data_IF_287090785253
#
_entry.id   IF_287090785253
#
_cell.length_a   1.000
_cell.length_b   1.000
_cell.length_c   1.000
_cell.angle_alpha   90.00
_cell.angle_beta   90.00
_cell.angle_gamma   90.00
#
_symmetry.space_group_name_H-M   'P 1'
#
loop_
_entity.id
_entity.type
_entity.pdbx_description
1 polymer ?
#
# COMPACT_ATOMS: atom_id res chain seq x y z
N UNK A 1 26.01 15.90 12.13
CA UNK A 1 26.68 15.01 11.44
C UNK A 1 27.49 13.56 12.10
N UNK A 2 27.95 13.55 13.54
CA UNK A 2 28.14 12.44 13.87
C UNK A 2 27.55 11.48 14.35
N UNK A 3 25.96 11.56 14.11
CA UNK A 3 25.32 10.73 14.35
C UNK A 3 24.63 9.62 12.21
N UNK A 4 25.47 10.54 11.57
CA UNK A 4 25.26 10.71 10.24
C UNK A 4 25.86 9.67 10.06
N UNK A 5 27.38 9.56 10.05
CA UNK A 5 28.66 8.92 9.91
C UNK A 5 28.46 7.92 10.73
N UNK A 6 28.19 7.71 11.64
CA UNK A 6 27.84 5.91 12.45
C UNK A 6 26.95 5.28 11.90
N UNK A 7 25.75 6.08 11.53
CA UNK A 7 24.77 4.89 10.72
C UNK A 7 25.55 4.34 9.85
N UNK A 8 26.19 5.25 8.31
CA UNK A 8 26.85 4.86 7.29
C UNK A 8 27.80 3.93 7.35
N UNK A 9 28.59 4.28 8.99
CA UNK A 9 29.47 3.33 9.23
C UNK A 9 28.92 1.56 8.99
N UNK A 10 27.69 1.93 10.58
CA UNK A 10 27.50 0.48 10.58
C UNK A 10 26.70 -0.13 9.85
N UNK A 11 26.43 0.52 8.71
CA UNK A 11 25.10 0.04 7.49
C UNK A 11 26.33 -0.83 6.54
N UNK A 12 28.00 -0.10 6.02
CA UNK A 12 28.91 -0.54 5.73
C UNK A 12 29.43 -1.97 6.23
N UNK A 13 29.31 -1.77 7.90
CA UNK A 13 29.58 -3.68 8.92
C UNK A 13 28.64 -4.34 8.39
N UNK A 14 27.46 -3.92 8.69
CA UNK A 14 26.77 -5.14 8.40
C UNK A 14 26.86 -5.81 6.69
N UNK A 15 26.82 -5.05 5.98
CA UNK A 15 27.12 -5.59 4.09
C UNK A 15 28.34 -6.45 4.11
N UNK A 16 29.49 -5.80 5.09
CA UNK A 16 30.62 -6.70 4.72
C UNK A 16 30.87 -7.82 5.90
N UNK A 17 29.89 -7.87 6.79
CA UNK A 17 30.29 -9.11 7.64
C UNK A 17 28.75 -10.12 7.05
N UNK A 18 29.58 -11.64 6.82
CA UNK A 18 28.68 -12.53 6.73
C UNK A 18 28.00 -13.10 8.02
N UNK A 19 28.19 -12.51 8.82
CA UNK A 19 26.81 -13.23 9.65
C UNK A 19 25.80 -11.82 10.53
N UNK A 20 24.92 -11.80 11.02
CA UNK A 20 24.12 -10.75 11.50
C UNK A 20 24.27 -10.81 12.98
N UNK A 21 24.87 -12.20 13.63
CA UNK A 21 24.97 -12.47 15.09
C UNK A 21 25.84 -11.33 15.61
N UNK A 22 27.16 -10.94 15.08
CA UNK A 22 27.90 -10.12 15.96
C UNK A 22 27.63 -8.42 15.68
N UNK A 23 26.58 -8.01 15.26
CA UNK A 23 25.63 -6.84 15.27
C UNK A 23 25.55 -6.27 16.99
N UNK A 24 25.99 -5.19 17.45
CA UNK A 24 25.72 -4.88 18.95
C UNK A 24 24.18 -4.15 18.66
N UNK A 25 23.69 -4.56 17.50
CA UNK A 25 22.08 -3.81 16.59
C UNK A 25 21.35 -4.89 16.49
N UNK A 26 21.81 -5.95 16.51
CA UNK A 26 20.93 -7.55 16.33
C UNK A 26 20.27 -7.76 17.79
N UNK A 27 19.17 -8.07 17.67
CA UNK A 27 18.87 -7.97 18.92
C UNK A 27 17.84 -10.03 18.82
N UNK A 28 18.27 -10.76 19.33
CA UNK A 28 18.04 -11.89 19.69
C UNK A 28 16.98 -12.79 20.29
N UNK A 29 16.63 -13.61 20.13
CA UNK A 29 16.10 -14.20 21.77
C UNK A 29 17.00 -14.37 22.59
N UNK A 30 16.28 -14.54 23.90
CA UNK A 30 17.03 -15.21 24.83
C UNK A 30 16.92 -16.63 25.11
N UNK A 31 17.81 -17.43 25.70
CA UNK A 31 17.14 -19.31 26.03
C UNK A 31 16.15 -19.16 27.27
N UNK A 32 15.06 -19.45 26.92
CA UNK A 32 14.32 -19.18 27.84
C UNK A 32 12.73 -18.73 27.45
N UNK A 33 12.75 -18.03 26.05
CA UNK A 33 11.63 -17.13 26.20
C UNK A 33 11.15 -17.19 24.83
N UNK A 34 9.51 -17.52 24.85
CA UNK A 34 8.82 -18.60 23.82
C UNK A 34 8.63 -17.44 22.46
N UNK A 35 9.43 -16.28 22.05
CA UNK A 35 9.27 -15.33 21.34
C UNK A 35 10.41 -15.60 20.01
N UNK A 36 10.09 -15.34 18.85
CA UNK A 36 10.45 -15.42 17.65
C UNK A 36 12.38 -14.97 17.53
N UNK A 37 12.82 -15.80 16.63
CA UNK A 37 14.55 -16.01 16.86
C UNK A 37 15.18 -14.43 17.05
N UNK A 38 14.83 -13.66 16.17
CA UNK A 38 15.09 -12.39 15.52
C UNK A 38 14.14 -11.57 16.20
N UNK A 39 14.34 -10.34 17.05
CA UNK A 39 13.47 -9.37 17.60
C UNK A 39 13.77 -7.81 17.04
N UNK A 40 14.59 -7.63 16.72
CA UNK A 40 14.73 -6.19 15.68
C UNK A 40 16.21 -6.13 15.46
N UNK A 41 16.56 -5.29 14.77
CA UNK A 41 17.70 -4.46 14.21
C UNK A 41 17.40 -3.00 13.17
N UNK A 42 18.82 -3.18 12.61
CA UNK A 42 18.87 -1.91 11.53
C UNK A 42 17.88 -2.96 10.03
N UNK A 43 17.53 -2.13 9.33
CA UNK A 43 17.29 -2.25 8.27
C UNK A 43 18.40 -3.28 7.43
N UNK A 44 19.05 -2.66 7.14
CA UNK A 44 20.38 -3.77 6.43
C UNK A 44 20.55 -4.59 7.27
N UNK A 45 20.39 -5.28 8.53
CA UNK A 45 20.83 -6.42 9.31
C UNK A 45 19.73 -7.30 9.05
N UNK A 46 18.97 -7.03 9.18
CA UNK A 46 17.26 -7.30 8.77
C UNK A 46 17.15 -8.09 7.35
N UNK A 47 17.97 -6.87 6.50
CA UNK A 47 18.21 -7.71 4.96
C UNK A 47 19.34 -8.48 4.77
N UNK A 48 20.27 -8.44 5.43
CA UNK A 48 21.38 -9.77 5.56
C UNK A 48 20.86 -10.86 6.26
N UNK A 49 19.98 -10.91 6.83
CA UNK A 49 19.46 -12.05 7.48
C UNK A 49 18.36 -12.87 6.94
N UNK A 50 17.90 -12.27 5.95
CA UNK A 50 16.84 -12.60 5.01
C UNK A 50 17.47 -13.20 3.74
N UNK A 51 18.61 -12.72 3.80
CA UNK A 51 19.42 -13.30 2.71
C UNK A 51 20.38 -14.46 2.78
N UNK A 52 20.81 -15.22 4.16
CA UNK A 52 20.86 -16.11 4.80
C UNK A 52 20.52 -17.58 4.61
N UNK A 53 19.57 -17.77 3.41
CA UNK A 53 19.02 -18.59 3.04
C UNK A 53 19.45 -20.18 3.12
N UNK A 54 20.22 -20.33 4.52
CA UNK A 54 20.98 -22.29 4.97
C UNK A 54 19.81 -22.92 6.01
N UNK A 55 18.99 -22.11 6.67
CA UNK A 55 18.29 -23.08 7.49
C UNK A 55 16.80 -23.20 7.23
N UNK A 56 15.81 -23.84 7.43
CA UNK A 56 13.89 -23.92 7.41
C UNK A 56 13.40 -22.46 8.07
N UNK A 57 14.32 -22.30 9.18
CA UNK A 57 13.42 -21.15 10.25
C UNK A 57 13.89 -19.96 9.28
N UNK A 58 14.80 -19.64 8.35
CA UNK A 58 15.53 -18.53 7.65
C UNK A 58 14.31 -18.34 6.64
N UNK A 59 13.91 -19.29 5.85
CA UNK A 59 12.91 -18.97 5.00
C UNK A 59 11.34 -18.61 5.48
N UNK A 60 10.73 -18.96 6.77
CA UNK A 60 9.80 -18.13 7.16
C UNK A 60 10.38 -16.91 7.46
N UNK A 61 11.65 -16.24 7.96
CA UNK A 61 11.53 -14.87 8.71
C UNK A 61 11.94 -14.09 7.09
N UNK A 62 12.68 -15.05 5.57
CA UNK A 62 12.34 -14.14 4.33
C UNK A 62 10.89 -13.86 3.77
N UNK A 63 10.16 -14.85 4.13
CA UNK A 63 8.54 -14.42 3.86
C UNK A 63 8.13 -13.38 4.64
N UNK A 64 8.35 -13.41 5.30
CA UNK A 64 7.75 -12.35 6.75
C UNK A 64 8.47 -10.75 6.77
N UNK A 65 10.08 -11.29 6.18
CA UNK A 65 10.68 -9.95 6.03
C UNK A 65 10.14 -9.05 4.69
N UNK A 66 9.48 -10.39 4.04
CA UNK A 66 9.03 -10.03 1.99
C UNK A 66 7.40 -9.36 2.36
N UNK A 67 6.76 -9.84 2.72
CA UNK A 67 5.47 -9.46 3.67
C UNK A 67 5.64 -7.67 4.24
N UNK A 68 6.42 -7.65 5.12
CA UNK A 68 6.38 -6.65 5.87
C UNK A 68 7.31 -5.92 5.67
N UNK A 69 8.25 -5.50 4.48
CA UNK A 69 9.50 -4.26 4.75
C UNK A 69 8.89 -3.11 4.49
N UNK A 70 8.20 -3.00 3.99
CA UNK A 70 6.83 -1.63 3.32
C UNK A 70 7.16 -0.91 4.67
N UNK A 71 6.93 -1.33 5.43
CA UNK A 71 6.67 -0.72 6.68
C UNK A 71 8.00 0.34 7.24
N UNK A 72 9.00 -0.11 7.29
CA UNK A 72 10.41 0.24 6.94
C UNK A 72 11.12 0.77 6.01
N UNK A 73 11.18 0.54 4.70
CA UNK A 73 12.42 0.47 3.73
C UNK A 73 11.07 0.57 2.49
N UNK A 74 11.38 1.76 2.10
CA UNK A 74 10.80 1.62 0.41
C UNK A 74 11.39 0.35 -0.45
N UNK A 75 10.89 -0.23 -1.43
CA UNK A 75 10.98 -0.91 -2.18
C UNK A 75 12.29 -0.72 -3.42
N UNK A 76 12.09 0.32 -3.91
CA UNK A 76 13.56 1.56 -4.55
C UNK A 76 14.60 1.09 -3.57
N UNK A 77 14.72 1.63 -2.64
CA UNK A 77 16.01 1.81 -1.49
C UNK A 77 16.04 0.09 -1.33
N UNK A 78 15.53 -0.79 -0.98
CA UNK A 78 15.71 -2.31 -1.00
C UNK A 78 16.07 -2.75 -2.31
N UNK A 79 15.90 -2.64 -3.32
CA UNK A 79 16.23 -3.40 -4.31
C UNK A 79 17.39 -2.74 -4.55
N UNK A 80 17.96 -1.38 -4.24
CA UNK A 80 19.25 -0.24 -4.33
C UNK A 80 20.25 -1.20 -3.04
N UNK A 81 19.85 -1.48 -1.84
CA UNK A 81 20.61 -2.33 -1.24
C UNK A 81 20.72 -3.68 -1.36
N UNK A 82 19.85 -4.73 -2.23
CA UNK A 82 20.56 -5.51 -2.77
C UNK A 82 21.15 -5.70 -3.79
N UNK A 83 21.12 -5.17 -4.79
CA UNK A 83 21.85 -4.68 -5.86
C UNK A 83 23.02 -4.43 -5.21
N UNK A 84 23.43 -3.91 -4.25
CA UNK A 84 24.66 -3.23 -3.88
C UNK A 84 25.12 -4.46 -3.16
N UNK A 85 24.89 -5.44 -2.19
CA UNK A 85 24.94 -6.68 -1.56
C UNK A 85 25.68 -7.77 -2.58
N UNK A 86 24.64 -7.89 -3.75
CA UNK A 86 25.26 -9.07 -5.05
C UNK A 86 25.85 -8.37 -5.46
N UNK A 87 26.46 -7.21 -6.31
CA UNK A 87 27.57 -6.93 -6.81
C UNK A 87 29.11 -6.90 -5.97
N UNK A 88 28.76 -6.92 -3.97
CA UNK A 88 30.08 -7.08 -3.58
C UNK A 88 30.44 -8.56 -3.59
N UNK A 89 29.52 -9.70 -3.60
CA UNK A 89 29.74 -10.86 -3.55
C UNK A 89 29.88 -11.77 -4.84
N UNK A 90 29.29 -11.66 -6.12
CA UNK A 90 29.29 -12.34 -7.24
C UNK A 90 30.42 -12.40 -8.09
N UNK A 91 31.44 -11.80 -7.62
CA UNK A 91 33.04 -11.63 -8.34
C UNK A 91 33.84 -12.09 -7.07
N UNK A 92 33.07 -12.94 -5.79
CA UNK A 92 34.37 -13.61 -4.99
C UNK A 92 34.45 -15.20 -5.49
N UNK A 93 35.64 -15.37 -5.52
CA UNK A 93 36.35 -16.32 -5.79
C UNK A 93 35.80 -17.54 -4.33
N UNK A 94 35.52 -16.96 -2.55
CA UNK A 94 34.50 -17.58 -2.11
C UNK A 94 33.34 -18.39 -2.21
N UNK A 95 33.49 -19.89 -2.51
CA UNK A 95 31.95 -20.43 -2.35
C UNK A 95 30.70 -20.04 -2.05
N UNK A 96 31.18 -19.97 -0.46
CA UNK A 96 30.59 -19.39 0.39
C UNK A 96 29.61 -17.88 0.62
N UNK A 97 30.35 -16.81 -0.22
CA UNK A 97 29.99 -15.69 -0.94
C UNK A 97 29.25 -15.33 -1.76
N UNK A 98 29.73 -16.71 -2.87
CA UNK A 98 29.26 -16.66 -4.32
C UNK A 98 27.57 -17.57 -4.10
N UNK A 99 27.60 -18.17 -3.11
CA UNK A 99 26.06 -18.59 -2.62
C UNK A 99 25.24 -17.30 -1.75
N UNK A 100 25.91 -16.63 -1.16
CA UNK A 100 24.84 -15.31 -0.66
C UNK A 100 24.56 -14.81 -1.71
N UNK A 101 25.75 -14.12 -2.72
CA UNK A 101 25.24 -13.52 -3.61
C UNK A 101 24.14 -13.99 -4.64
N UNK A 102 23.93 -15.41 -5.07
CA UNK A 102 22.58 -16.05 -5.67
C UNK A 102 21.65 -16.27 -4.71
N UNK A 103 21.50 -16.03 -3.29
CA UNK A 103 20.72 -15.94 -2.54
C UNK A 103 19.75 -14.38 -2.05
N UNK A 104 20.96 -13.49 -1.77
CA UNK A 104 20.55 -12.02 -2.56
C UNK A 104 19.69 -11.70 -3.89
N UNK A 105 20.34 -12.42 -4.85
CA UNK A 105 20.02 -11.86 -5.81
C UNK A 105 18.36 -12.23 -6.02
N UNK A 106 17.98 -13.48 -5.19
CA UNK A 106 16.65 -14.39 -5.46
C UNK A 106 15.80 -13.38 -4.67
N UNK A 107 16.36 -13.10 -3.43
CA UNK A 107 15.44 -12.27 -3.06
C UNK A 107 14.98 -10.72 -3.54
N UNK A 108 15.96 -10.31 -4.54
CA UNK A 108 15.81 -9.24 -5.28
C UNK A 108 14.75 -9.32 -6.09
N UNK A 109 14.29 -10.54 -7.05
CA UNK A 109 13.72 -10.87 -7.78
C UNK A 109 12.38 -10.94 -7.36
N UNK A 110 12.54 -11.48 -6.43
CA UNK A 110 11.41 -11.88 -5.26
C UNK A 110 10.48 -10.09 -4.99
N UNK A 111 11.29 -9.34 -4.50
CA UNK A 111 10.80 -8.44 -4.10
C UNK A 111 10.50 -7.52 -5.44
N UNK A 112 11.00 -7.63 -6.45
CA UNK A 112 10.57 -7.11 -8.26
C UNK A 112 8.85 -7.83 -8.31
N UNK A 113 8.86 -8.83 -7.96
CA UNK A 113 7.54 -10.06 -8.40
C UNK A 113 6.66 -9.72 -7.36
N UNK A 114 7.08 -8.83 -6.15
CA UNK A 114 6.05 -8.46 -5.54
C UNK A 114 5.41 -7.25 -5.01
N UNK A 115 6.62 -6.63 -6.66
CA UNK A 115 5.98 -5.08 -6.69
C UNK A 115 4.41 -5.02 -7.20
N UNK A 116 4.20 -4.12 -6.45
CA UNK A 116 2.26 -2.88 -6.51
C UNK A 116 2.65 -2.38 -8.04
N UNK A 117 2.00 -1.95 -8.79
CA UNK A 117 2.00 -1.44 -10.21
C UNK A 117 1.84 -0.04 -9.61
N UNK A 118 1.75 0.26 -8.63
CA UNK A 118 2.22 1.53 -7.88
C UNK A 118 3.33 2.47 -7.54
N UNK A 119 3.74 1.33 -7.22
CA UNK A 119 5.06 1.18 -6.68
C UNK A 119 6.46 0.86 -8.39
N UNK A 120 5.78 0.98 -9.34
CA UNK A 120 6.84 0.97 -10.17
C UNK A 120 7.06 1.93 -11.22
N UNK A 121 7.43 3.15 -10.56
CA UNK A 121 7.78 4.15 -11.21
C UNK A 121 8.72 3.98 -12.34
N UNK A 122 9.34 5.56 -13.25
CA UNK A 122 9.67 5.13 -14.24
C UNK A 122 11.10 5.00 -14.17
N UNK A 123 11.47 5.98 -12.63
CA UNK A 123 12.67 5.65 -12.28
C UNK A 123 13.37 4.10 -11.78
N UNK A 124 12.03 3.41 -11.07
CA UNK A 124 12.37 1.92 -10.43
C UNK A 124 12.82 1.78 -11.98
N UNK A 125 11.81 1.34 -13.12
CA UNK A 125 11.92 0.47 -14.08
C UNK A 125 13.44 0.42 -14.67
N UNK A 126 13.80 2.33 -15.23
CA UNK A 126 15.04 2.93 -15.26
C UNK A 126 16.38 2.27 -14.78
N UNK A 127 16.36 1.81 -13.24
CA UNK A 127 16.93 1.01 -12.20
C UNK A 127 17.30 -0.32 -12.77
N UNK A 128 16.22 -0.69 -12.68
CA UNK A 128 15.65 -2.45 -13.10
C UNK A 128 16.17 -2.83 -14.19
N UNK A 129 15.97 -2.12 -15.11
CA UNK A 129 16.58 -2.05 -16.59
C UNK A 129 17.85 -2.39 -16.96
N UNK A 130 19.02 -1.20 -15.98
CA UNK A 130 20.06 -1.27 -15.66
C UNK A 130 20.79 -2.13 -14.93
N UNK A 131 20.33 -2.85 -13.90
CA UNK A 131 20.41 -3.72 -13.55
C UNK A 131 20.04 -4.97 -14.64
N UNK A 132 19.17 -5.89 -15.15
CA UNK A 132 19.15 -6.38 -16.54
C UNK A 132 20.20 -5.93 -17.47
N UNK A 133 20.53 -5.16 -18.17
CA UNK A 133 22.13 -5.03 -18.21
C UNK A 133 23.25 -5.45 -17.83
N UNK A 134 23.14 -4.98 -16.65
CA UNK A 134 24.90 -4.89 -15.90
C UNK A 134 24.97 -6.69 -16.30
N UNK A 135 23.81 -7.61 -15.80
CA UNK A 135 23.83 -8.80 -15.47
C UNK A 135 23.88 -9.31 -16.81
N UNK A 136 23.87 -8.77 -17.94
CA UNK A 136 24.00 -9.29 -19.62
C UNK A 136 25.51 -8.97 -19.50
N UNK A 137 25.67 -7.90 -19.10
CA UNK A 137 27.68 -7.53 -19.80
C UNK A 137 28.34 -8.61 -18.35
N UNK A 138 27.57 -9.03 -17.36
CA UNK A 138 28.84 -10.02 -16.59
C UNK A 138 28.49 -11.28 -17.12
N UNK A 139 27.54 -11.65 -18.19
CA UNK A 139 27.27 -12.98 -18.61
C UNK A 139 26.42 -14.01 -17.49
N UNK A 140 25.67 -12.93 -16.54
CA UNK A 140 24.71 -13.81 -15.87
C UNK A 140 23.65 -13.95 -16.67
N UNK A 141 23.71 -14.92 -17.87
CA UNK A 141 22.39 -14.47 -18.71
C UNK A 141 20.87 -15.13 -18.01
N UNK A 142 21.12 -16.27 -17.17
CA UNK A 142 19.67 -17.01 -16.58
C UNK A 142 19.08 -16.38 -15.60
N UNK A 143 20.01 -14.78 -14.86
CA UNK A 143 19.25 -14.32 -13.75
C UNK A 143 19.14 -13.07 -14.72
N UNK A 144 19.55 -12.33 -15.81
CA UNK A 144 18.96 -11.44 -16.55
C UNK A 144 17.52 -12.02 -17.35
N UNK A 145 17.54 -13.26 -17.68
CA UNK A 145 15.92 -13.31 -18.18
C UNK A 145 15.20 -13.07 -17.32
N UNK A 146 15.34 -14.21 -15.67
CA UNK A 146 14.53 -14.01 -15.01
C UNK A 146 13.74 -12.77 -14.43
N UNK A 147 14.91 -11.47 -14.33
CA UNK A 147 14.54 -10.49 -13.99
C UNK A 147 14.23 -9.75 -15.09
N UNK A 148 14.75 -9.95 -16.25
CA UNK A 148 13.70 -9.48 -17.56
C UNK A 148 12.47 -10.31 -17.59
N UNK A 149 11.85 -10.99 -17.51
CA UNK A 149 10.53 -11.62 -17.90
C UNK A 149 9.77 -10.86 -16.35
N UNK A 150 9.95 -10.92 -15.27
CA UNK A 150 9.18 -10.12 -14.41
C UNK A 150 9.17 -8.94 -14.65
N UNK A 151 10.07 -7.64 -15.23
CA UNK A 151 9.92 -6.68 -15.24
C UNK A 151 8.93 -6.74 -15.92
N UNK A 152 9.08 -7.23 -17.65
CA UNK A 152 8.21 -7.06 -18.56
C UNK A 152 6.50 -7.03 -18.64
N UNK A 153 6.24 -8.91 -17.47
CA UNK A 153 4.90 -9.14 -17.14
C UNK A 153 4.62 -8.04 -16.21
N UNK A 154 4.84 -6.84 -15.51
CA UNK A 154 4.56 -6.16 -14.81
C UNK A 154 4.07 -5.09 -15.35
N UNK A 155 5.27 -4.58 -16.14
CA UNK A 155 5.21 -3.52 -17.16
C UNK A 155 3.59 -3.56 -18.01
N UNK A 156 3.58 -4.71 -18.22
CA UNK A 156 2.28 -5.22 -19.48
C UNK A 156 1.24 -5.07 -18.35
N UNK A 157 0.90 -5.89 -17.45
CA UNK A 157 -0.33 -5.49 -16.47
C UNK A 157 -0.63 -4.18 -16.17
N UNK A 158 0.79 -3.42 -15.54
CA UNK A 158 0.24 -1.62 -15.73
C UNK A 158 -0.30 -1.38 -17.00
N UNK A 159 0.34 -1.62 -18.02
CA UNK A 159 -0.88 -0.91 -19.53
C UNK A 159 -1.76 -1.63 -19.58
N UNK A 160 -2.41 -2.58 -18.71
CA UNK A 160 -3.37 -3.37 -19.31
C UNK A 160 -4.57 -2.78 -18.48
N UNK A 161 -4.32 -2.31 -17.06
CA UNK A 161 -4.95 -1.59 -15.98
C UNK A 161 -5.69 -0.31 -16.57
N UNK A 162 -4.18 0.31 -17.18
CA UNK A 162 -4.59 1.83 -17.64
C UNK A 162 -5.82 1.64 -18.64
N UNK A 163 -5.50 0.21 -19.67
CA UNK A 163 -6.33 0.26 -20.93
C UNK A 163 -7.78 0.09 -20.29
N UNK A 164 -7.73 -0.81 -19.40
CA UNK A 164 -9.12 -1.37 -18.72
C UNK A 164 -9.79 0.10 -17.72
N UNK A 165 -9.28 0.59 -17.03
CA UNK A 165 -9.42 1.99 -16.74
C UNK A 165 -10.34 3.08 -17.38
N UNK A 166 -9.54 2.91 -18.20
CA UNK A 166 -10.05 3.21 -19.58
C UNK A 166 -11.19 3.82 -20.88
N UNK A 167 -11.51 1.75 -20.74
CA UNK A 167 -12.95 1.58 -21.30
C UNK A 167 -13.93 1.13 -20.21
N UNK A 168 -14.70 2.14 -20.01
CA UNK A 168 -16.18 1.93 -19.33
C UNK A 168 -16.99 0.53 -19.78
N UNK A 169 -16.92 0.01 -18.99
CA UNK A 169 -17.71 -1.79 -19.10
C UNK A 169 -18.98 -1.66 -20.19
N UNK A 170 -18.71 -2.86 -20.93
CA UNK A 170 -20.72 -2.16 -21.50
C UNK A 170 -21.58 -2.74 -20.21
N UNK A 171 -21.27 -3.05 -19.55
CA UNK A 171 -22.58 -3.94 -18.64
C UNK A 171 -22.89 -2.29 -18.08
N UNK A 172 -22.05 -0.85 -17.94
CA UNK A 172 -22.57 0.49 -17.50
C UNK A 172 -23.54 0.67 -18.32
N UNK A 173 -23.54 0.18 -19.78
CA UNK A 173 -24.45 0.98 -21.03
C UNK A 173 -25.66 0.12 -20.77
N UNK A 174 -26.46 -0.69 -19.81
CA UNK A 174 -27.75 -0.64 -19.11
C UNK A 174 -28.34 -1.08 -20.53
N UNK A 175 -28.32 -1.91 -21.08
CA UNK A 175 -29.12 -2.60 -21.89
C UNK A 175 -29.96 -3.37 -21.84
N UNK A 176 -31.31 -3.23 -20.81
CA UNK A 176 -32.27 -3.54 -20.65
C UNK A 176 -33.68 -2.77 -20.92
N UNK A 177 -34.04 -3.11 -21.65
CA UNK A 177 -35.34 -2.20 -22.02
C UNK A 177 -36.32 -1.72 -20.88
N UNK A 178 -36.49 -2.82 -19.83
CA UNK A 178 -36.97 -1.78 -18.33
C UNK A 178 -35.68 -2.15 -17.18
N UNK A 179 -35.47 -1.57 -16.27
CA UNK A 179 -34.60 -1.78 -15.01
C UNK A 179 -35.82 -2.41 -14.51
N UNK A 180 -35.16 -3.30 -13.95
CA UNK A 180 -35.62 -3.86 -12.98
C UNK A 180 -35.73 -3.38 -11.27
N UNK A 181 -36.49 -2.99 -10.85
CA UNK A 181 -36.74 -2.67 -9.37
C UNK A 181 -35.85 -3.97 -8.86
N UNK A 182 -35.84 -3.66 -7.23
CA UNK A 182 -35.28 -4.43 -6.42
C UNK A 182 -36.27 -5.53 -5.96
N UNK A 183 -37.48 -5.29 -6.21
CA UNK A 183 -38.61 -6.54 -5.58
C UNK A 183 -38.67 -7.44 -6.82
N UNK A 184 -38.33 -7.06 -8.52
CA UNK A 184 -38.05 -8.10 -9.31
C UNK A 184 -37.41 -9.39 -8.72
N UNK A 185 -36.36 -9.27 -8.06
CA UNK A 185 -35.36 -10.77 -7.93
C UNK A 185 -35.81 -11.31 -6.62
N UNK A 186 -35.39 -12.34 -6.83
CA UNK A 186 -35.19 -13.00 -5.27
C UNK A 186 -33.88 -12.44 -4.33
N UNK A 187 -34.74 -12.40 -2.91
CA UNK A 187 -33.27 -11.72 -2.08
C UNK A 187 -32.23 -13.23 -2.13
N UNK A 188 -32.27 -14.20 -2.22
CA UNK A 188 -31.29 -14.89 -2.50
C UNK A 188 -30.40 -14.73 -3.82
N UNK A 189 -31.04 -14.46 -4.74
CA UNK A 189 -30.04 -14.34 -6.01
C UNK A 189 -29.36 -12.63 -5.95
N UNK A 190 -29.82 -11.73 -5.28
CA UNK A 190 -29.38 -10.83 -4.59
C UNK A 190 -28.14 -10.94 -3.70
N UNK A 191 -29.02 -11.38 -2.79
CA UNK A 191 -27.52 -12.19 -1.89
C UNK A 191 -26.15 -12.74 -2.57
N UNK A 192 -26.52 -13.92 -3.47
CA UNK A 192 -24.94 -14.22 -4.34
C UNK A 192 -24.36 -13.56 -5.17
N UNK A 193 -25.27 -12.73 -5.87
CA UNK A 193 -24.76 -11.89 -6.62
C UNK A 193 -23.94 -10.42 -5.66
N UNK A 194 -24.78 -10.27 -4.83
CA UNK A 194 -23.59 -9.28 -3.98
C UNK A 194 -22.14 -10.00 -3.60
N UNK A 195 -22.87 -11.47 -2.71
CA UNK A 195 -21.35 -12.08 -2.21
C UNK A 195 -20.11 -11.84 -3.47
N UNK A 196 -20.36 -12.58 -4.32
CA UNK A 196 -19.92 -13.01 -5.60
C UNK A 196 -19.02 -11.44 -6.25
N UNK A 197 -19.76 -10.35 -6.16
CA UNK A 197 -19.04 -9.41 -6.32
C UNK A 197 -17.65 -8.82 -5.14
N UNK A 198 -18.14 -8.85 -4.27
CA UNK A 198 -17.84 -8.52 -2.43
C UNK A 198 -16.41 -9.34 -2.60
N UNK A 199 -16.59 -10.98 -2.70
CA UNK A 199 -15.18 -11.80 -3.16
C UNK A 199 -14.75 -11.41 -4.23
N UNK A 200 -14.68 -10.99 -5.89
CA UNK A 200 -14.11 -10.11 -6.74
C UNK A 200 -13.05 -9.15 -6.36
N UNK A 201 -13.98 -7.93 -5.26
CA UNK A 201 -13.31 -6.84 -5.03
C UNK A 201 -11.79 -7.64 -3.74
N UNK A 202 -12.92 -8.24 -3.30
CA UNK A 202 -11.51 -8.60 -1.89
C UNK A 202 -10.30 -9.67 -2.57
N UNK A 203 -10.08 -10.44 -3.48
CA UNK A 203 -9.52 -11.17 -4.01
C UNK A 203 -8.48 -10.09 -4.53
N UNK A 204 -8.71 -9.20 -4.70
CA UNK A 204 -7.33 -8.19 -5.47
C UNK A 204 -7.11 -7.28 -4.60
N UNK A 205 -7.39 -7.31 -3.49
CA UNK A 205 -6.69 -6.24 -2.43
C UNK A 205 -5.10 -7.10 -1.90
N UNK A 206 -4.22 -6.57 -2.13
CA UNK A 206 -3.09 -7.51 -2.11
C UNK A 206 -2.46 -6.34 -0.60
N UNK A 207 -1.39 -7.56 0.12
CA UNK A 207 -0.60 -6.86 1.72
C UNK A 207 -0.09 -6.01 1.90
N UNK A 208 0.44 -5.30 0.54
CA UNK A 208 0.93 -4.05 0.56
C UNK A 208 -0.17 -3.05 0.52
N UNK A 209 -1.45 -3.62 0.01
CA UNK A 209 -1.65 -2.19 0.49
C UNK A 209 -2.48 -1.72 1.58
N UNK A 210 -2.94 -2.79 2.25
CA UNK A 210 -3.37 -3.15 3.87
C UNK A 210 -1.84 -2.52 4.78
N UNK A 211 -0.96 -2.85 4.50
CA UNK A 211 0.38 -2.14 4.91
C UNK A 211 0.41 -1.04 4.84
N UNK A 212 0.52 -0.23 3.65
CA UNK A 212 0.48 1.19 3.14
C UNK A 212 -0.42 1.74 3.55
N UNK A 213 -1.56 1.60 3.74
CA UNK A 213 -2.87 1.66 4.57
C UNK A 213 -2.82 1.95 5.68
N UNK A 214 -2.63 0.98 6.44
CA UNK A 214 -1.96 1.41 8.02
C UNK A 214 -1.15 2.45 8.66
N UNK A 215 -0.51 2.75 6.93
CA UNK A 215 0.83 3.71 7.54
C UNK A 215 0.56 4.91 7.62
N UNK A 216 -0.62 5.32 5.98
CA UNK A 216 -0.14 6.69 5.17
C UNK A 216 -1.57 7.03 4.92
N UNK A 217 -2.88 5.86 5.09
CA UNK A 217 -4.24 6.14 4.62
C UNK A 217 -4.03 6.36 3.32
N UNK A 218 -3.69 6.40 2.21
CA UNK A 218 -3.58 6.62 1.06
C UNK A 218 -4.53 5.54 -0.21
N UNK A 219 -4.99 6.37 -0.45
CA UNK A 219 -5.90 6.01 -1.48
C UNK A 219 -5.40 5.69 -2.86
N UNK A 220 -4.40 6.86 -3.32
CA UNK A 220 -4.01 6.21 -4.73
C UNK A 220 -2.59 5.19 -4.33
N UNK A 221 -2.34 5.23 -3.63
CA UNK A 221 -1.18 3.54 -3.00
C UNK A 221 -1.92 2.40 -2.39
N UNK A 222 -3.11 2.16 -2.34
CA UNK A 222 -4.16 1.16 -1.79
C UNK A 222 -5.53 1.32 -2.90
N UNK A 223 -5.32 1.19 -4.06
CA UNK A 223 -6.82 0.94 -5.10
C UNK A 223 -7.34 0.16 -5.06
N UNK A 224 -6.91 -1.09 -4.42
CA UNK A 224 -8.33 -2.16 -4.48
C UNK A 224 -8.75 -2.49 -3.21
N UNK A 225 -8.23 -1.95 -2.04
CA UNK A 225 -8.27 -1.33 -0.94
C UNK A 225 -9.85 -0.68 -0.86
N UNK A 226 -9.34 0.79 -1.23
CA UNK A 226 -9.86 1.82 -2.04
C UNK A 226 -11.61 1.10 -2.45
N UNK A 227 -11.20 0.41 -3.67
CA UNK A 227 -12.15 -0.08 -4.39
C UNK A 227 -13.53 -0.53 -3.70
N UNK A 228 -12.79 -1.80 -3.04
CA UNK A 228 -13.74 -2.55 -1.59
C UNK A 228 -14.37 -1.58 -1.22
N UNK A 229 -13.49 -0.60 -0.11
CA UNK A 229 -14.60 0.11 0.73
C UNK A 229 -15.66 0.83 0.18
N UNK A 230 -15.00 1.69 -1.18
CA UNK A 230 -16.02 2.36 -1.62
C UNK A 230 -17.42 1.14 -2.37
N UNK A 231 -17.07 0.33 -2.69
CA UNK A 231 -18.49 -1.12 -2.91
C UNK A 231 -19.36 -1.26 -1.70
N UNK A 232 -18.58 -1.26 -0.51
CA UNK A 232 -19.34 -1.67 0.70
C UNK A 232 -19.94 -0.26 1.06
N UNK A 233 -19.62 0.71 1.17
CA UNK A 233 -20.48 2.02 1.45
C UNK A 233 -21.24 2.08 0.05
N UNK A 234 -20.99 1.79 -0.98
CA UNK A 234 -22.32 2.33 -2.17
C UNK A 234 -23.32 1.38 -1.68
N UNK A 235 -23.38 0.04 -1.60
CA UNK A 235 -23.91 -1.06 -1.18
C UNK A 235 -24.93 -0.35 -0.12
N UNK A 236 -24.11 -0.26 1.29
CA UNK A 236 -24.98 0.54 2.22
C UNK A 236 -26.16 1.83 2.14
N UNK A 237 -25.31 2.62 1.54
CA UNK A 237 -26.09 4.02 0.99
C UNK A 237 -27.22 3.83 0.31
N UNK A 238 -27.13 2.88 -0.36
CA UNK A 238 -28.08 2.32 -1.51
C UNK A 238 -29.43 1.16 -0.99
N UNK A 239 -28.86 0.52 0.50
CA UNK A 239 -30.39 0.05 1.49
C UNK A 239 -30.48 1.02 1.91
N UNK A 240 -29.96 2.23 2.24
CA UNK A 240 -30.51 3.51 3.02
C UNK A 240 -31.58 4.03 2.41
N UNK A 241 -31.33 4.35 0.98
CA UNK A 241 -31.84 4.74 0.41
C UNK A 241 -33.51 4.43 0.25
N UNK A 242 -33.42 3.41 -0.14
CA UNK A 242 -34.65 2.56 -0.20
C UNK A 242 -35.37 2.20 0.57
N UNK A 243 -34.63 2.09 1.79
CA UNK A 243 -35.57 2.29 3.31
C UNK A 243 -36.43 3.94 3.54
N UNK A 244 -35.57 4.92 3.13
CA UNK A 244 -35.96 6.27 3.05
C UNK A 244 -37.26 6.34 2.19
N UNK A 245 -36.93 5.97 0.82
CA UNK A 245 -38.31 5.95 -0.16
C UNK A 245 -39.03 5.36 0.40
N UNK A 246 -38.95 4.35 0.55
CA UNK A 246 -40.37 3.15 1.01
C UNK A 246 -40.97 3.66 2.53
N UNK A 247 -40.63 5.13 3.21
CA UNK A 247 -41.13 5.57 4.06
C UNK A 247 -41.85 6.46 3.96
N UNK A 248 -42.13 7.18 2.49
CA UNK A 248 -42.86 8.57 1.94
C UNK A 248 -44.29 8.22 1.64
N UNK A 249 -43.89 6.40 1.11
CA UNK A 249 -45.16 6.12 0.71
C UNK A 249 -46.12 4.80 1.19
N UNK A 250 -46.12 4.91 3.10
CA UNK A 250 -46.49 3.70 3.95
C UNK A 250 -47.33 4.53 4.80
N UNK A 251 -48.82 4.38 4.75
CA UNK A 251 -49.58 4.72 6.15
C UNK A 251 -49.22 3.82 7.01
N UNK A 252 -50.27 4.28 8.72
CA UNK A 252 -50.18 3.64 9.71
C UNK A 252 -49.15 2.77 10.13
N UNK A 253 -47.95 2.01 10.14
CA UNK A 253 -47.10 0.93 10.30
C UNK A 253 -47.73 0.40 11.57
N UNK A 254 -47.92 -1.35 11.29
CA UNK A 254 -48.00 -1.66 12.75
C UNK A 254 -46.34 -2.07 13.21
N UNK A 255 -47.02 -1.70 14.55
CA UNK A 255 -45.52 -1.57 15.80
C UNK A 255 -45.20 -3.17 15.74
N UNK A 256 -43.87 -2.65 15.25
CA UNK A 256 -42.61 -3.48 15.09
C UNK A 256 -41.55 -3.42 16.58
N UNK A 257 -41.66 -4.23 17.23
CA UNK A 257 -41.09 -4.07 18.79
C UNK A 257 -39.95 -3.49 18.65
N UNK A 258 -39.93 -2.73 19.87
CA UNK A 258 -38.37 -2.13 19.88
C UNK A 258 -37.23 -2.31 19.94
N UNK A 259 -36.97 -2.46 18.79
CA UNK A 259 -35.23 -2.31 18.69
C UNK A 259 -34.18 -1.98 19.54
N UNK A 260 -34.10 -1.61 20.97
CA UNK A 260 -32.65 -1.49 21.41
C UNK A 260 -31.71 -2.30 20.93
N UNK A 261 -31.04 -1.89 19.63
CA UNK A 261 -29.71 -2.61 19.49
C UNK A 261 -29.35 -2.46 18.54
N UNK A 262 -29.54 -0.52 18.03
CA UNK A 262 -28.90 -0.28 16.66
C UNK A 262 -26.95 0.58 16.73
N UNK A 263 -26.85 0.84 18.33
CA UNK A 263 -25.91 1.59 18.36
C UNK A 263 -24.40 0.12 19.07
N UNK A 264 -24.81 -0.54 18.87
CA UNK A 264 -23.83 -1.56 18.74
C UNK A 264 -23.35 -1.87 17.81
N UNK A 265 -23.86 -2.02 16.28
CA UNK A 265 -23.10 -2.23 15.04
C UNK A 265 -22.70 -0.83 14.51
N UNK A 266 -23.22 0.26 14.78
CA UNK A 266 -22.43 1.93 14.39
C UNK A 266 -21.33 2.15 15.71
N UNK A 267 -21.23 1.22 17.02
CA UNK A 267 -19.96 1.25 17.70
C UNK A 267 -18.80 0.44 17.03
N UNK A 268 -19.23 -0.95 16.88
CA UNK A 268 -18.02 -2.15 16.15
C UNK A 268 -17.53 -1.27 14.61
N UNK A 269 -18.29 -0.35 14.24
CA UNK A 269 -17.97 0.03 12.61
C UNK A 269 -16.94 0.98 12.73
N UNK A 270 -17.13 1.93 14.06
CA UNK A 270 -16.24 3.01 14.91
C UNK A 270 -15.24 2.21 15.50
N UNK A 271 -15.25 1.48 15.78
CA UNK A 271 -14.33 0.48 16.81
C UNK A 271 -13.21 0.20 15.86
N UNK A 272 -13.64 -0.88 14.55
CA UNK A 272 -12.76 -0.76 13.08
C UNK A 272 -12.51 0.49 12.75
N UNK A 273 -13.03 1.96 13.02
CA UNK A 273 -11.78 3.00 12.67
C UNK A 273 -10.95 4.06 13.36
N UNK A 274 -10.68 3.44 14.98
CA UNK A 274 -9.78 4.21 15.72
C UNK A 274 -8.69 3.50 16.06
N UNK A 275 -7.13 3.27 15.96
CA UNK A 275 -6.44 3.77 16.33
C UNK A 275 -5.19 4.25 15.59
N UNK A 276 -4.00 4.63 16.09
CA UNK A 276 -4.13 6.22 16.19
C UNK A 276 -3.32 6.95 15.56
N UNK A 277 -3.30 8.13 14.96
CA UNK A 277 -2.16 9.07 14.91
C UNK A 277 -2.78 10.39 13.58
N UNK A 278 -3.46 11.37 14.89
CA UNK A 278 -3.84 12.84 13.83
C UNK A 278 -2.34 13.30 14.49
N UNK A 279 -1.93 14.05 13.51
CA UNK A 279 -0.87 15.69 14.07
C UNK A 279 -1.77 16.39 13.90
N UNK A 280 -2.00 17.03 15.02
CA UNK A 280 -2.41 18.36 14.77
C UNK A 280 -1.27 19.79 14.81
N UNK A 281 -1.50 20.67 13.58
CA UNK A 281 -1.28 21.68 13.78
C UNK A 281 -0.57 22.25 11.46
N UNK A 282 -2.17 23.08 11.39
CA UNK A 282 -1.42 23.77 10.56
C UNK A 282 -2.36 25.12 10.60
N UNK A 283 -2.51 26.26 11.40
CA UNK A 283 -3.23 27.13 11.59
C UNK A 283 -3.83 28.52 9.77
N UNK A 284 -5.14 28.33 10.35
CA UNK A 284 -5.80 29.35 9.61
C UNK A 284 -5.96 30.38 10.82
N UNK A 285 -5.19 31.25 10.38
CA UNK A 285 -5.59 32.56 10.92
C UNK A 285 -6.93 33.52 10.90
N UNK A 286 -7.58 33.99 12.31
CA UNK A 286 -9.21 34.14 11.40
C UNK A 286 -9.46 35.44 10.60
N UNK A 287 -10.25 35.32 9.61
CA UNK A 287 -10.55 36.07 8.99
C UNK A 287 -12.17 37.03 10.00
N UNK A 288 -12.58 38.00 9.93
CA UNK A 288 -13.44 38.62 10.61
C UNK A 288 -14.67 38.84 9.99
N UNK A 289 -15.83 38.35 10.75
CA UNK A 289 -17.33 38.53 10.11
C UNK A 289 -17.85 39.72 10.02
N UNK A 290 -18.66 39.23 8.93
CA UNK A 290 -20.10 40.99 8.63
C UNK A 290 -20.74 41.90 9.14
N UNK A 291 -20.35 43.03 8.88
CA UNK A 291 -22.02 43.52 9.14
C UNK A 291 -21.91 44.95 10.51
N UNK A 292 -21.87 46.03 10.12
CA UNK A 292 -23.05 47.21 10.55
C UNK A 292 -22.72 48.59 9.89
N UNK A 293 -23.81 48.62 9.51
CA UNK A 293 -23.95 50.07 8.21
C UNK A 293 -23.86 50.99 8.99
N UNK A 294 -23.25 52.55 8.34
CA UNK A 294 -23.57 53.75 8.58
C UNK A 294 -23.25 54.36 7.04
N UNK A 295 -24.35 54.78 6.15
CA UNK A 295 -24.64 55.82 6.01
C UNK A 295 -23.65 57.51 6.03
N UNK A 296 -23.02 57.79 4.50
CA UNK A 296 -24.07 58.50 3.90
C UNK A 296 -23.12 59.40 3.50
N UNK A 297 -23.54 60.96 2.62
CA UNK A 297 -23.28 61.99 2.48
C UNK A 297 -21.42 62.28 1.68
N UNK A 298 -21.61 62.36 0.41
CA UNK A 298 -21.52 63.55 -0.34
C UNK A 298 -20.23 63.25 -1.39
N UNK A 299 -20.48 63.19 -2.85
CA UNK A 299 -19.28 63.82 -3.72
C UNK A 299 -19.54 65.24 -4.27
N UNK A 300 -19.37 65.73 -4.92
CA UNK A 300 -17.60 65.34 -5.87
C UNK A 300 -16.64 66.67 -6.12
N UNK A 301 -15.46 66.80 -5.92
CA UNK A 301 -15.00 67.87 -6.88
C UNK A 301 -13.24 67.36 -7.48
N UNK A 302 -12.93 67.49 -8.66
CA UNK A 302 -12.36 67.67 -9.59
C UNK A 302 -10.29 68.49 -9.23
N UNK A 303 -9.12 68.21 -9.34
CA UNK A 303 -8.49 68.63 -10.03
C UNK A 303 -7.15 67.91 -9.80
N UNK A 304 -6.98 67.68 -11.32
CA UNK A 304 -6.14 68.06 -11.92
C UNK A 304 -4.31 68.23 -11.91
N UNK A 305 -3.63 67.77 -11.89
CA UNK A 305 -1.93 68.05 -12.44
C UNK A 305 -0.78 67.78 -11.84
N UNK A 306 0.15 67.48 -12.10
CA UNK A 306 1.68 67.57 -12.52
C UNK A 306 2.46 68.53 -10.97
N UNK A 307 3.57 67.99 -10.35
CA UNK A 307 4.79 67.19 -11.09
C UNK A 307 5.25 66.13 -10.19
#
# INVERSE_FOLDING_TARGET
MRESCAKLNSDRKAFRTLSPQNSPFFRLRFQGDDGPDVRGGSGDILLVHATETDRKDLVLYCEAFLTTYRTFISPEELIKKLQYRYEKFCHCPDTFKKRVSKNTFFVLVRVVDELCLVELSEELLRLLMALVFRLVCSGELSLARVLRKNILDKAQQKKILRHNNSARPLASRWVAARPGTLHDFHSHEIAEQLTLLDAELFYKIEIPEVLLWAKEQNEEKSPNLTQFTEHFNNMSYWVRSHHYAAGESAGPREAAPQVHQDHEALAEAQQLQLLPGHPLGAGLGPHPPPGVAEADLGGPGRVLHAD
#
